data_IF_257036937204
#
_entry.id   IF_257036937204
#
_cell.length_a   1.000
_cell.length_b   1.000
_cell.length_c   1.000
_cell.angle_alpha   90.00
_cell.angle_beta   90.00
_cell.angle_gamma   90.00
#
_symmetry.space_group_name_H-M   'P 1'
#
loop_
_entity.id
_entity.type
_entity.pdbx_description
1 polymer ?
#
# COMPACT_ATOMS: atom_id res chain seq x y z
N UNK A 1 31.80 -28.43 -31.91
CA UNK A 1 32.13 -27.67 -30.66
C UNK A 1 31.37 -26.28 -31.02
N UNK A 2 30.07 -26.80 -30.90
CA UNK A 2 29.01 -25.29 -30.80
C UNK A 2 28.49 -25.12 -29.42
N UNK A 3 28.38 -23.78 -29.01
CA UNK A 3 28.39 -23.54 -27.17
C UNK A 3 26.50 -22.85 -27.68
N UNK A 4 25.60 -24.11 -26.91
CA UNK A 4 24.21 -23.46 -26.89
C UNK A 4 24.58 -22.74 -25.88
N UNK A 5 24.63 -20.91 -25.67
CA UNK A 5 24.02 -20.26 -25.05
C UNK A 5 22.85 -20.04 -24.80
N UNK A 6 22.19 -21.29 -23.26
CA UNK A 6 20.97 -21.09 -22.99
C UNK A 6 20.51 -19.71 -22.63
N UNK A 7 19.93 -18.67 -23.58
CA UNK A 7 18.86 -17.78 -22.67
C UNK A 7 17.76 -18.01 -21.86
N UNK A 8 18.18 -17.62 -20.86
CA UNK A 8 17.25 -17.87 -19.83
C UNK A 8 16.21 -16.67 -20.12
N UNK A 9 14.62 -17.25 -20.14
CA UNK A 9 13.64 -16.81 -20.56
C UNK A 9 13.14 -15.89 -19.28
N UNK A 10 13.28 -14.82 -19.71
CA UNK A 10 12.94 -14.01 -18.59
C UNK A 10 11.10 -14.05 -18.59
N UNK A 11 10.79 -15.02 -17.78
CA UNK A 11 9.66 -15.06 -17.61
C UNK A 11 8.70 -13.48 -16.71
N UNK A 12 7.55 -13.51 -17.68
CA UNK A 12 7.30 -12.06 -16.77
C UNK A 12 6.57 -12.62 -15.69
N UNK A 13 7.01 -11.90 -14.55
CA UNK A 13 6.31 -12.46 -13.12
C UNK A 13 5.33 -11.68 -12.84
N UNK A 14 3.91 -12.48 -12.54
CA UNK A 14 2.60 -12.18 -12.68
C UNK A 14 2.40 -12.25 -10.82
N UNK A 15 1.87 -10.86 -10.73
CA UNK A 15 2.13 -11.09 -9.12
C UNK A 15 0.82 -9.63 -8.80
N UNK A 16 -0.23 -10.44 -8.24
CA UNK A 16 -1.43 -9.53 -8.10
C UNK A 16 -1.51 -9.30 -6.82
N UNK A 17 -1.10 -8.57 -5.42
CA UNK A 17 -1.09 -8.39 -4.16
C UNK A 17 -1.88 -7.53 -3.34
N UNK A 18 -2.06 -7.61 -2.33
CA UNK A 18 -2.98 -6.81 -1.48
C UNK A 18 -2.35 -6.61 -0.08
N UNK A 19 -1.76 -5.61 0.17
CA UNK A 19 -1.11 -5.68 1.18
C UNK A 19 -1.83 -4.70 2.10
N UNK A 20 -2.02 -5.46 3.83
CA UNK A 20 -3.02 -5.09 4.74
C UNK A 20 -1.67 -4.85 6.01
N UNK A 21 -3.06 -4.10 6.93
CA UNK A 21 -2.01 -3.69 8.01
C UNK A 21 -2.81 -2.37 8.27
N UNK A 22 -2.24 -2.15 9.95
CA UNK A 22 -2.81 -0.93 10.28
C UNK A 22 -2.02 0.37 9.41
N UNK A 23 -2.47 1.62 9.75
CA UNK A 23 -1.49 2.71 9.40
C UNK A 23 -0.27 3.15 10.22
N UNK A 24 1.02 3.11 9.30
CA UNK A 24 1.68 2.52 9.59
C UNK A 24 2.77 1.63 9.72
N UNK A 25 2.50 0.52 9.61
CA UNK A 25 2.37 -0.50 9.48
C UNK A 25 4.08 -1.03 8.45
N UNK A 26 4.08 -0.08 7.60
CA UNK A 26 5.17 -0.22 6.74
C UNK A 26 4.38 -0.37 5.03
N UNK A 27 3.40 -0.75 5.03
CA UNK A 27 2.74 -1.15 3.89
C UNK A 27 3.60 -0.76 2.24
N UNK A 28 3.98 0.81 2.37
CA UNK A 28 3.99 1.23 1.56
C UNK A 28 5.36 1.36 1.16
N UNK A 29 6.50 1.32 2.13
CA UNK A 29 7.91 1.07 2.22
C UNK A 29 7.85 -0.48 1.43
N UNK A 30 7.19 -1.28 1.77
CA UNK A 30 7.39 -2.73 1.18
C UNK A 30 6.70 -2.83 -0.67
N UNK A 31 5.90 -2.17 -0.88
CA UNK A 31 4.97 -1.90 -1.88
C UNK A 31 6.40 -1.42 -3.22
N UNK A 32 6.93 -0.18 -2.39
CA UNK A 32 7.49 0.39 -3.34
C UNK A 32 8.62 -0.66 -3.70
N UNK A 33 9.28 -1.64 -3.19
CA UNK A 33 10.51 -2.34 -3.05
C UNK A 33 10.18 -3.48 -3.71
N UNK A 34 9.09 -4.33 -3.95
CA UNK A 34 8.32 -4.73 -4.83
C UNK A 34 7.97 -4.39 -5.97
N UNK A 35 7.67 -3.43 -6.17
CA UNK A 35 7.79 -2.25 -7.86
C UNK A 35 8.96 -2.22 -8.36
N UNK A 36 10.14 -1.82 -7.52
CA UNK A 36 11.19 -1.40 -8.34
C UNK A 36 11.83 -3.03 -8.48
N UNK A 37 11.53 -4.38 -7.51
CA UNK A 37 12.09 -5.16 -7.82
C UNK A 37 11.43 -6.35 -9.07
N UNK A 38 9.67 -6.43 -8.94
CA UNK A 38 8.76 -7.12 -10.24
C UNK A 38 8.66 -5.97 -11.60
N UNK A 39 8.76 -4.75 -11.16
CA UNK A 39 8.17 -3.67 -12.50
C UNK A 39 6.54 -3.76 -12.85
N UNK A 40 6.00 -3.90 -11.14
CA UNK A 40 4.47 -3.90 -11.11
C UNK A 40 4.08 -2.55 -10.29
N UNK A 41 2.97 -2.06 -10.87
CA UNK A 41 2.52 -1.06 -9.91
C UNK A 41 2.14 -0.82 -9.05
N UNK A 42 2.27 -0.21 -7.95
CA UNK A 42 1.44 0.29 -6.65
C UNK A 42 0.10 0.75 -6.74
N UNK A 43 -0.87 0.82 -6.38
CA UNK A 43 -2.06 1.15 -6.28
C UNK A 43 -2.41 1.67 -4.67
N UNK A 44 -2.59 2.80 -4.89
CA UNK A 44 -2.00 3.28 -3.41
C UNK A 44 -3.41 3.99 -2.93
N UNK A 45 -4.74 3.61 -2.58
CA UNK A 45 -6.07 4.62 -2.71
C UNK A 45 -5.50 6.07 -1.60
N UNK A 46 -4.89 5.75 -0.99
CA UNK A 46 -4.76 7.15 -0.12
C UNK A 46 -3.73 7.94 -0.66
N UNK A 47 -2.57 7.72 -1.65
CA UNK A 47 -1.87 8.59 -2.73
C UNK A 47 -2.76 9.46 -3.58
N UNK A 48 -3.74 8.46 -4.51
CA UNK A 48 -4.90 8.47 -5.14
C UNK A 48 -5.23 9.66 -4.72
N UNK A 49 -6.24 9.46 -3.73
CA UNK A 49 -7.09 10.28 -2.94
C UNK A 49 -6.03 11.95 -2.55
N UNK A 50 -5.21 12.02 -2.24
CA UNK A 50 -4.76 12.92 -1.84
C UNK A 50 -3.55 13.91 -2.85
N UNK A 51 -3.69 12.96 -4.19
CA UNK A 51 -3.15 13.75 -5.50
C UNK A 51 -5.06 14.43 -5.96
N UNK A 52 -5.95 14.16 -5.81
CA UNK A 52 -7.23 14.47 -6.03
C UNK A 52 -7.45 15.66 -5.39
N UNK A 53 -7.11 16.04 -3.30
CA UNK A 53 -7.14 16.42 -3.03
C UNK A 53 -6.12 17.91 -3.43
N UNK A 54 -5.25 17.81 -3.06
CA UNK A 54 -3.93 18.93 -4.32
C UNK A 54 -4.28 19.50 -5.72
N UNK A 55 -5.06 18.35 -6.27
CA UNK A 55 -5.58 19.09 -7.70
C UNK A 55 -7.07 19.84 -7.54
N UNK A 56 -7.92 20.21 -5.88
CA UNK A 56 -9.07 20.46 -5.90
C UNK A 56 -10.28 19.61 -7.00
N UNK A 57 -9.87 18.32 -7.13
CA UNK A 57 -11.41 18.07 -7.68
C UNK A 57 -12.21 17.60 -7.20
N UNK A 58 -13.27 17.58 -7.92
CA UNK A 58 -15.00 17.01 -6.78
C UNK A 58 -14.65 15.93 -6.40
N UNK A 59 -14.19 15.10 -6.68
CA UNK A 59 -14.10 13.76 -5.66
C UNK A 59 -12.76 13.96 -4.20
N UNK A 60 -11.82 14.82 -4.97
CA UNK A 60 -10.83 15.12 -3.63
C UNK A 60 -11.52 16.38 -2.95
N UNK A 61 -12.25 17.05 -2.81
CA UNK A 61 -12.86 17.99 -1.73
C UNK A 61 -13.70 16.67 -1.12
N UNK A 62 -14.20 16.27 -1.36
CA UNK A 62 -15.14 14.90 -0.75
C UNK A 62 -14.61 14.06 0.47
N UNK A 63 -13.49 13.97 -0.53
CA UNK A 63 -12.61 12.72 0.66
C UNK A 63 -11.91 13.88 1.29
N UNK A 64 -11.69 14.98 1.60
CA UNK A 64 -10.64 15.97 2.30
C UNK A 64 -11.31 15.92 3.60
N UNK A 65 -12.72 15.91 3.78
CA UNK A 65 -13.26 16.16 4.79
C UNK A 65 -13.21 14.51 5.68
N UNK A 66 -13.06 13.45 5.62
CA UNK A 66 -12.53 11.85 6.00
C UNK A 66 -11.69 12.12 6.55
N UNK A 67 -10.52 11.55 5.18
CA UNK A 67 -8.80 12.22 5.74
C UNK A 67 -8.64 13.20 6.70
N UNK A 68 -9.14 14.19 6.76
CA UNK A 68 -8.86 15.04 8.32
C UNK A 68 -9.10 14.80 9.24
N UNK A 69 -10.71 14.31 8.98
CA UNK A 69 -10.67 13.38 10.38
C UNK A 69 -10.60 12.16 10.89
N UNK A 70 -9.56 11.17 9.90
CA UNK A 70 -9.28 10.03 10.03
C UNK A 70 -10.19 8.95 9.16
N UNK A 71 -11.15 9.20 9.03
CA UNK A 71 -12.51 8.40 8.83
C UNK A 71 -11.82 7.47 7.13
N UNK A 72 -13.11 6.56 7.06
CA UNK A 72 -12.91 6.35 5.43
C UNK A 72 -13.83 7.04 4.43
N UNK A 73 -12.99 7.44 3.27
CA UNK A 73 -13.99 7.38 2.14
C UNK A 73 -15.18 6.64 2.15
N UNK A 74 -16.25 7.10 1.37
CA UNK A 74 -17.38 6.09 1.25
C UNK A 74 -17.03 5.03 0.30
N UNK A 75 -17.15 3.78 0.37
CA UNK A 75 -16.74 2.70 -0.86
C UNK A 75 -17.15 2.87 -1.94
N UNK A 76 -18.26 3.10 -2.28
CA UNK A 76 -18.36 3.71 -3.69
C UNK A 76 -17.41 4.41 -4.53
N UNK A 77 -17.20 5.33 -3.99
CA UNK A 77 -16.05 6.50 -4.47
C UNK A 77 -14.71 5.65 -4.84
N UNK A 78 -13.95 4.83 -3.43
CA UNK A 78 -12.97 4.10 -3.29
C UNK A 78 -13.03 2.89 -4.21
N UNK A 79 -13.80 1.81 -4.74
CA UNK A 79 -14.11 0.90 -5.43
C UNK A 79 -14.03 1.28 -6.75
N UNK A 80 -14.67 2.34 -7.19
CA UNK A 80 -14.60 3.45 -8.57
C UNK A 80 -13.19 3.65 -8.87
N UNK A 81 -12.42 4.02 -8.17
CA UNK A 81 -11.43 4.48 -8.19
C UNK A 81 -10.38 3.38 -8.60
N UNK A 82 -10.20 2.43 -7.35
CA UNK A 82 -9.47 0.86 -8.16
C UNK A 82 -9.74 0.11 -9.37
N UNK A 83 -11.27 -0.03 -9.65
CA UNK A 83 -12.07 -0.42 -10.78
C UNK A 83 -11.36 0.26 -11.73
N UNK A 84 -11.52 1.60 -12.21
CA UNK A 84 -10.30 2.38 -13.09
C UNK A 84 -9.32 2.28 -13.27
N UNK A 85 -8.55 2.08 -12.35
CA UNK A 85 -7.02 1.99 -12.17
C UNK A 85 -6.72 0.40 -12.56
N UNK A 86 -7.51 -0.57 -12.07
CA UNK A 86 -6.61 -1.88 -12.44
C UNK A 86 -6.82 -2.34 -13.66
N UNK A 87 -7.83 -1.47 -14.69
CA UNK A 87 -8.25 -1.51 -16.15
C UNK A 87 -7.05 -0.87 -16.77
N UNK A 88 -6.02 -0.36 -16.26
CA UNK A 88 -4.80 0.36 -17.37
C UNK A 88 -4.08 -0.89 -17.70
N UNK A 89 -3.15 -1.02 -18.66
CA UNK A 89 -2.27 -1.65 -19.33
C UNK A 89 -1.37 -2.41 -18.86
N UNK A 90 -1.05 -0.83 -17.60
CA UNK A 90 0.39 -1.37 -16.78
C UNK A 90 -0.11 -2.60 -15.45
N UNK A 91 -1.51 -2.65 -15.24
CA UNK A 91 -1.84 -3.52 -14.51
C UNK A 91 -1.86 -5.04 -14.71
N UNK A 92 -1.65 -5.85 -16.29
CA UNK A 92 -1.99 -6.40 -17.12
C UNK A 92 -0.80 -7.35 -16.45
N UNK A 93 0.19 -7.10 -16.58
CA UNK A 93 1.37 -8.11 -15.71
C UNK A 93 1.55 -8.20 -13.85
N UNK A 94 0.83 -7.62 -13.25
CA UNK A 94 0.52 -7.32 -12.14
C UNK A 94 0.22 -6.35 -11.36
N UNK A 95 0.02 -6.38 -10.19
CA UNK A 95 -0.56 -4.97 -9.14
C UNK A 95 -0.17 -5.06 -7.57
N UNK A 96 -0.04 -3.97 -7.46
CA UNK A 96 -0.04 -4.56 -5.05
C UNK A 96 -1.05 -3.34 -5.02
N UNK A 97 -2.25 -3.58 -4.58
CA UNK A 97 -3.17 -2.60 -3.58
C UNK A 97 -2.82 -2.26 -2.15
N UNK A 98 -2.50 -1.19 -2.20
CA UNK A 98 -2.00 -0.50 -0.99
C UNK A 98 -3.19 0.56 -0.48
N UNK A 99 -3.39 -0.20 1.03
CA UNK A 99 -4.54 0.69 1.50
C UNK A 99 -5.83 0.47 1.09
N UNK A 100 -6.32 -0.60 0.32
CA UNK A 100 -7.15 -0.91 -0.35
C UNK A 100 -7.19 -2.74 -0.46
N UNK A 101 -8.60 -3.55 -0.19
CA UNK A 101 -9.78 -3.11 0.71
C UNK A 101 -9.36 -2.80 1.63
N UNK A 102 -10.75 -2.04 2.67
CA UNK A 102 -10.50 -1.51 4.20
C UNK A 102 -11.47 -2.02 4.48
N UNK A 103 -12.83 -2.38 3.64
CA UNK A 103 -13.86 -2.97 4.26
C UNK A 103 -14.11 -3.80 3.83
N UNK A 104 -15.12 -4.95 4.19
CA UNK A 104 -15.53 -6.21 3.55
C UNK A 104 -16.56 -5.78 2.75
N UNK A 105 -17.23 -5.17 2.29
CA UNK A 105 -18.18 -4.76 1.07
C UNK A 105 -17.25 -3.99 0.14
N UNK A 106 -15.77 -3.50 0.51
CA UNK A 106 -14.98 -3.15 -0.50
C UNK A 106 -14.50 -4.37 -1.27
N UNK A 107 -13.76 -5.88 -0.16
CA UNK A 107 -13.28 -6.89 -0.48
C UNK A 107 -14.29 -7.67 -1.75
N UNK A 108 -15.43 -7.58 -1.30
CA UNK A 108 -16.20 -8.32 -2.43
C UNK A 108 -16.92 -7.64 -3.21
N UNK A 109 -16.37 -6.16 -3.40
CA UNK A 109 -16.99 -5.46 -5.28
C UNK A 109 -15.44 -5.94 -5.39
N UNK A 110 -14.29 -5.85 -5.40
CA UNK A 110 -13.41 -6.27 -5.87
C UNK A 110 -12.87 -7.54 -6.10
N UNK A 111 -13.82 -8.58 -5.68
CA UNK A 111 -13.48 -9.83 -5.85
C UNK A 111 -14.47 -10.09 -6.95
N UNK A 112 -15.42 -9.11 -7.12
CA UNK A 112 -16.31 -9.33 -8.60
C UNK A 112 -15.70 -8.52 -9.74
N UNK A 113 -15.38 -7.64 -9.18
CA UNK A 113 -14.27 -6.48 -10.52
C UNK A 113 -13.33 -6.96 -11.13
N UNK A 114 -12.66 -7.90 -10.21
CA UNK A 114 -10.93 -8.30 -10.54
C UNK A 114 -12.05 -10.01 -11.18
N UNK A 115 -13.22 -10.78 -10.96
CA UNK A 115 -13.34 -11.65 -12.35
C UNK A 115 -13.71 -11.56 -13.47
N UNK A 116 -14.61 -9.92 -13.31
CA UNK A 116 -15.07 -8.77 -15.05
C UNK A 116 -13.69 -8.56 -15.56
N UNK A 117 -12.43 -8.49 -14.80
CA UNK A 117 -11.26 -8.12 -15.61
C UNK A 117 -10.79 -9.35 -16.12
N UNK A 118 -10.66 -10.52 -15.67
CA UNK A 118 -9.95 -11.82 -16.13
C UNK A 118 -8.81 -11.99 -15.28
N UNK A 119 -8.63 -11.26 -13.69
CA UNK A 119 -7.65 -11.39 -13.18
C UNK A 119 -7.90 -12.10 -11.89
N UNK A 120 -7.06 -12.43 -11.02
CA UNK A 120 -7.17 -13.28 -9.44
C UNK A 120 -6.06 -12.89 -9.07
N UNK A 121 -6.12 -12.52 -7.54
CA UNK A 121 -5.46 -12.07 -6.37
C UNK A 121 -4.26 -13.37 -6.04
N UNK A 122 -3.15 -13.61 -5.80
CA UNK A 122 -1.96 -14.16 -5.84
C UNK A 122 -2.07 -14.56 -4.30
N UNK A 123 -2.07 -13.45 -3.45
CA UNK A 123 -1.49 -13.22 -2.08
C UNK A 123 -2.42 -11.95 -1.10
N UNK A 124 -2.89 -12.04 -0.06
CA UNK A 124 -3.14 -10.99 0.81
C UNK A 124 -1.58 -11.18 2.21
N UNK A 125 -0.72 -10.01 2.26
CA UNK A 125 -0.61 -10.39 2.94
C UNK A 125 -0.57 -9.21 3.82
N UNK A 126 -0.82 -9.69 5.37
CA UNK A 126 -0.93 -8.73 6.65
C UNK A 126 0.16 -8.24 7.18
N UNK A 127 0.58 -7.58 7.36
CA UNK A 127 1.65 -7.32 8.31
C UNK A 127 1.44 -6.97 9.91
N UNK A 128 1.66 -7.14 10.59
CA UNK A 128 1.33 -6.98 12.34
C UNK A 128 2.37 -6.37 12.90
N UNK A 129 1.69 -5.34 13.75
CA UNK A 129 2.53 -4.46 14.28
C UNK A 129 2.13 -3.97 15.62
N UNK A 130 2.54 -3.59 15.97
CA UNK A 130 2.21 -3.12 17.59
C UNK A 130 2.12 -2.20 17.66
N UNK A 131 0.26 -1.83 17.84
CA UNK A 131 -0.13 -0.49 18.05
C UNK A 131 0.58 0.59 19.05
N UNK A 132 1.11 0.60 20.15
CA UNK A 132 2.35 1.62 20.33
C UNK A 132 3.40 2.31 19.76
N UNK A 133 3.41 1.40 18.86
CA UNK A 133 5.33 1.55 18.04
C UNK A 133 4.12 2.15 16.77
N UNK A 134 2.91 2.13 16.38
CA UNK A 134 2.31 2.73 15.20
C UNK A 134 1.78 4.31 15.47
N UNK A 135 1.66 4.72 16.90
CA UNK A 135 1.68 6.00 17.27
C UNK A 135 3.42 6.97 16.86
N UNK A 136 4.18 6.37 17.12
CA UNK A 136 5.09 6.99 16.90
C UNK A 136 5.59 6.83 15.15
N UNK A 137 5.52 5.55 14.66
CA UNK A 137 6.16 5.52 13.51
C UNK A 137 4.90 7.15 12.37
N UNK A 138 4.01 7.12 12.75
CA UNK A 138 3.26 7.93 11.77
C UNK A 138 3.84 9.00 12.24
N UNK A 139 4.12 9.66 13.30
CA UNK A 139 4.34 11.17 13.72
C UNK A 139 5.64 11.47 13.42
N UNK A 140 6.49 10.42 13.52
CA UNK A 140 8.28 10.17 12.56
C UNK A 140 7.79 10.32 11.18
N UNK A 141 6.57 9.72 10.75
CA UNK A 141 6.44 9.85 9.31
C UNK A 141 7.25 11.63 8.14
N UNK A 142 7.86 11.10 7.14
CA UNK A 142 7.89 12.35 6.09
C UNK A 142 7.73 12.12 5.04
N UNK A 143 7.23 13.05 3.92
CA UNK A 143 6.82 12.58 2.87
C UNK A 143 6.99 13.67 2.19
N UNK A 144 7.79 13.47 0.95
CA UNK A 144 8.56 14.54 -0.07
C UNK A 144 6.75 15.28 -0.63
N UNK A 145 7.37 16.44 -1.06
CA UNK A 145 5.47 16.91 -1.96
C UNK A 145 5.77 16.71 -2.96
N UNK A 146 7.01 16.26 -4.04
CA UNK A 146 7.24 16.57 -5.38
C UNK A 146 6.86 14.99 -5.66
N UNK A 147 7.50 14.36 -5.54
CA UNK A 147 7.78 12.82 -5.97
C UNK A 147 7.17 12.04 -5.04
N UNK A 148 6.42 12.17 -3.75
CA UNK A 148 5.79 10.94 -3.10
C UNK A 148 6.47 10.66 -1.88
N UNK A 149 8.06 10.01 -2.01
CA UNK A 149 8.85 9.69 -1.56
C UNK A 149 8.74 9.46 -0.05
N UNK A 150 8.30 8.27 0.83
CA UNK A 150 8.34 8.39 2.16
C UNK A 150 9.47 8.28 2.95
N UNK A 151 9.88 8.97 4.09
CA UNK A 151 10.87 8.74 4.99
C UNK A 151 10.53 8.92 6.42
N UNK A 152 11.44 8.70 7.08
CA UNK A 152 11.18 8.36 8.39
C UNK A 152 12.46 9.46 9.39
N UNK A 153 11.88 10.29 10.59
CA UNK A 153 13.27 10.87 10.97
C UNK A 153 14.10 9.79 11.93
N UNK A 154 13.23 8.66 12.23
CA UNK A 154 14.41 7.72 13.07
C UNK A 154 14.81 6.36 12.31
N UNK A 155 13.71 6.12 11.47
CA UNK A 155 14.09 4.74 10.52
C UNK A 155 14.66 5.01 9.54
N UNK A 156 14.42 5.94 8.98
CA UNK A 156 14.46 6.08 7.25
C UNK A 156 14.94 7.37 7.09
N UNK A 157 16.08 7.96 7.81
CA UNK A 157 16.40 9.68 8.02
C UNK A 157 16.56 10.10 6.51
N UNK A 158 16.32 11.12 5.79
CA UNK A 158 16.91 11.92 4.79
C UNK A 158 18.43 12.10 4.71
N UNK A 159 19.05 11.97 3.69
CA UNK A 159 20.56 12.48 3.99
C UNK A 159 20.80 13.79 4.22
N UNK A 160 19.78 15.00 4.10
CA UNK A 160 19.78 16.07 4.40
C UNK A 160 18.37 16.55 5.04
N UNK A 161 18.54 16.93 6.39
CA UNK A 161 16.99 16.82 6.81
C UNK A 161 16.12 18.05 6.69
N UNK A 162 14.90 17.40 5.94
CA UNK A 162 13.88 18.14 5.23
C UNK A 162 14.03 18.43 3.57
N UNK A 163 15.10 17.35 3.68
CA UNK A 163 15.32 17.67 1.80
C UNK A 163 15.45 16.52 1.39
N UNK A 164 14.25 16.06 -0.02
CA UNK A 164 14.39 14.40 -0.42
C UNK A 164 15.47 14.51 -1.27
N UNK A 165 16.31 12.83 -0.93
CA UNK A 165 17.40 12.22 -1.50
C UNK A 165 16.97 11.77 -3.15
N UNK A 166 15.99 11.78 -3.51
CA UNK A 166 15.48 11.85 -4.96
C UNK A 166 15.84 12.80 -5.79
N UNK A 167 14.62 13.84 -5.50
CA UNK A 167 13.91 14.69 -6.12
C UNK A 167 14.39 16.77 -5.57
N UNK A 168 15.25 16.05 -4.46
CA UNK A 168 15.39 17.49 -4.01
C UNK A 168 13.84 18.24 -3.40
N UNK A 169 13.10 17.74 -3.62
CA UNK A 169 11.40 18.10 -2.81
C UNK A 169 11.78 18.53 -1.53
N UNK A 170 10.89 19.17 -0.91
CA UNK A 170 10.31 19.41 0.45
C UNK A 170 9.69 18.29 1.52
N UNK A 171 10.22 18.05 2.32
CA UNK A 171 10.37 16.94 3.23
C UNK A 171 9.05 17.26 3.91
N UNK A 172 8.08 16.97 4.20
CA UNK A 172 6.61 17.57 5.19
C UNK A 172 5.77 16.38 6.28
N UNK A 173 5.45 16.34 6.99
CA UNK A 173 4.60 15.68 7.97
C UNK A 173 3.02 15.75 7.15
N UNK A 174 2.31 14.90 6.97
CA UNK A 174 0.78 14.29 6.45
C UNK A 174 0.11 15.17 7.13
N UNK A 175 -1.00 15.92 6.75
CA UNK A 175 -1.92 16.58 7.92
C UNK A 175 -2.87 15.33 8.53
N UNK A 176 -2.82 14.49 7.79
CA UNK A 176 -3.65 13.11 8.48
C UNK A 176 -2.50 12.27 9.84
N UNK A 177 -1.60 13.15 9.78
CA UNK A 177 -0.33 12.22 10.80
C UNK A 177 -0.40 12.98 11.83
N UNK A 178 -1.62 13.76 11.93
CA UNK A 178 -1.40 14.58 13.51
C UNK A 178 -1.79 13.41 14.51
N UNK A 179 -1.24 13.32 15.95
CA UNK A 179 -1.67 12.64 16.93
C UNK A 179 -3.11 12.00 16.83
N UNK A 180 -3.72 12.85 16.98
CA UNK A 180 -5.40 12.86 17.17
C UNK A 180 -6.14 12.32 16.16
N UNK A 181 -5.62 12.54 14.75
CA UNK A 181 -5.81 11.71 13.70
C UNK A 181 -5.37 10.33 13.60
N UNK A 182 -4.63 10.21 13.81
CA UNK A 182 -3.74 8.94 13.91
C UNK A 182 -4.68 8.21 14.82
N UNK A 183 -4.95 8.07 16.17
CA UNK A 183 -5.59 7.49 16.84
C UNK A 183 -6.88 7.08 16.54
N UNK A 184 -7.90 8.52 15.86
CA UNK A 184 -8.74 7.67 15.49
C UNK A 184 -8.87 7.15 13.75
N UNK A 185 -7.85 7.12 12.81
CA UNK A 185 -7.28 6.24 11.80
C UNK A 185 -6.88 4.78 12.48
N UNK A 186 -6.13 4.04 13.65
CA UNK A 186 -6.43 3.30 14.42
C UNK A 186 -7.47 2.78 14.88
N UNK A 187 -8.42 3.55 15.45
CA UNK A 187 -9.75 2.95 16.21
C UNK A 187 -10.51 2.58 14.44
N UNK A 188 -10.69 3.35 13.66
CA UNK A 188 -11.16 2.85 12.18
C UNK A 188 -11.06 1.77 11.40
N UNK A 189 -9.35 1.73 11.65
CA UNK A 189 -8.62 0.11 11.16
C UNK A 189 -8.89 -0.85 11.99
N UNK A 190 -9.59 -1.17 13.14
CA UNK A 190 -9.42 -1.97 14.29
C UNK A 190 -10.92 -2.57 13.98
N UNK A 191 -11.75 -1.30 13.98
CA UNK A 191 -13.36 -1.68 13.73
C UNK A 191 -14.08 -2.19 12.42
N UNK A 192 -13.47 -1.65 11.39
CA UNK A 192 -13.43 -1.94 9.82
C UNK A 192 -12.75 -2.51 9.36
N UNK A 193 -11.23 -2.54 9.21
CA UNK A 193 -10.31 -3.16 8.32
C UNK A 193 -10.08 -4.35 9.15
N UNK A 194 -9.62 -4.92 10.05
CA UNK A 194 -9.03 -5.63 10.81
C UNK A 194 -9.82 -7.14 10.66
N UNK A 195 -11.35 -6.86 10.65
CA UNK A 195 -12.41 -7.92 9.60
C UNK A 195 -11.42 -8.95 8.25
N UNK A 196 -11.00 -8.09 7.37
CA UNK A 196 -10.56 -8.38 6.61
C UNK A 196 -9.23 -9.75 6.41
N UNK A 197 -8.94 -9.47 7.81
CA UNK A 197 -7.68 -10.59 8.01
C UNK A 197 -8.65 -12.13 7.94
N UNK A 198 -9.18 -12.28 8.78
CA UNK A 198 -10.10 -13.18 8.92
C UNK A 198 -10.80 -13.51 7.73
N UNK A 199 -11.44 -12.53 6.81
CA UNK A 199 -11.93 -12.92 5.42
C UNK A 199 -11.25 -13.59 4.56
N UNK A 200 -9.84 -12.82 4.39
CA UNK A 200 -8.87 -13.85 3.56
C UNK A 200 -8.51 -14.66 4.13
N UNK A 201 -8.50 -14.55 5.32
CA UNK A 201 -7.55 -16.41 5.92
C UNK A 201 -8.67 -17.74 5.42
N UNK A 202 -10.07 -17.19 5.73
CA UNK A 202 -11.02 -18.26 5.30
C UNK A 202 -10.77 -18.30 3.69
N UNK A 203 -10.48 -17.28 2.72
CA UNK A 203 -10.46 -17.43 1.75
C UNK A 203 -9.11 -18.32 1.07
N UNK A 204 -8.00 -18.46 1.88
CA UNK A 204 -7.17 -19.23 2.01
C UNK A 204 -6.01 -18.53 1.48
N UNK A 205 -5.91 -16.98 1.20
CA UNK A 205 -5.41 -16.05 0.77
C UNK A 205 -4.53 -15.35 1.29
N UNK A 206 -4.78 -15.47 2.69
CA UNK A 206 -3.82 -15.00 3.69
C UNK A 206 -2.27 -15.21 4.32
N UNK A 207 -1.21 -14.22 3.90
CA UNK A 207 0.01 -14.60 4.53
C UNK A 207 0.00 -13.36 5.87
N UNK A 208 0.72 -13.58 6.86
CA UNK A 208 0.96 -12.69 7.63
C UNK A 208 2.30 -12.57 8.05
N UNK A 209 2.92 -11.45 8.10
CA UNK A 209 4.42 -11.55 8.68
C UNK A 209 4.36 -10.32 10.18
N UNK A 210 5.59 -10.28 10.75
CA UNK A 210 5.62 -9.52 11.26
C UNK A 210 6.66 -8.21 11.19
N UNK A 211 5.91 -7.10 10.98
CA UNK A 211 6.04 -5.99 10.27
C UNK A 211 6.97 -5.16 11.78
N UNK A 212 7.41 -5.73 12.86
CA UNK A 212 8.32 -4.80 13.78
C UNK A 212 9.79 -5.13 13.15
N UNK A 213 10.31 -6.11 12.78
CA UNK A 213 11.52 -6.19 12.02
C UNK A 213 12.00 -4.97 11.26
N UNK A 214 13.18 -5.48 10.78
CA UNK A 214 13.84 -4.46 10.12
C UNK A 214 13.78 -4.38 8.60
N UNK A 215 13.42 -3.24 7.78
CA UNK A 215 12.64 -2.98 6.55
C UNK A 215 13.17 -4.18 5.73
N UNK A 216 14.52 -4.70 5.75
CA UNK A 216 15.09 -5.59 4.62
C UNK A 216 14.65 -7.02 4.86
N UNK A 217 14.61 -7.04 6.38
CA UNK A 217 14.21 -8.64 6.69
C UNK A 217 12.82 -8.73 6.86
N UNK A 218 11.60 -7.75 6.62
CA UNK A 218 10.05 -7.91 6.52
C UNK A 218 10.21 -8.35 4.86
N UNK A 219 11.43 -7.16 3.98
CA UNK A 219 10.89 -7.57 2.77
C UNK A 219 11.37 -8.99 2.69
N UNK A 220 12.83 -9.78 2.42
CA UNK A 220 13.00 -10.95 2.79
C UNK A 220 11.64 -11.75 3.17
N UNK A 221 11.19 -11.98 3.89
CA UNK A 221 10.47 -12.75 4.42
C UNK A 221 9.25 -12.46 3.67
N UNK A 222 8.83 -11.70 3.27
CA UNK A 222 7.70 -10.82 2.17
C UNK A 222 8.11 -11.77 0.53
N UNK A 223 9.57 -11.64 0.26
CA UNK A 223 9.68 -12.73 -0.90
C UNK A 223 9.74 -14.16 -0.67
N UNK A 224 9.90 -14.67 0.45
CA UNK A 224 10.11 -15.68 0.64
C UNK A 224 8.68 -16.66 1.03
N UNK A 225 7.43 -15.99 1.50
CA UNK A 225 6.40 -16.67 1.76
C UNK A 225 5.73 -16.09 0.29
N UNK A 226 5.65 -15.65 -0.65
CA UNK A 226 5.46 -15.34 -1.89
C UNK A 226 6.10 -16.16 -2.59
N UNK A 227 7.15 -17.18 -2.37
CA UNK A 227 8.28 -17.58 -2.79
C UNK A 227 8.16 -17.43 -4.48
N UNK A 228 9.07 -16.55 -4.29
CA UNK A 228 9.70 -15.09 -5.14
C UNK A 228 11.25 -15.79 -5.00
N UNK A 229 11.89 -16.45 -5.62
CA UNK A 229 13.55 -16.35 -5.78
C UNK A 229 14.01 -15.86 -6.81
#
# INVERSE_FOLDING_TARGET
MSQLKGAAAEGVFEMKLILLGPPGAGKGTQAKMLMDRFDIPQISTGDILRAAVKEGTPMGLKAKGCMDSGELVPDEVVVGIVKERLQKADCDNGFILDGFPRTVPQADALSTDLVELDKQLDAVVSLDVDTDALVARLTGRRTCRECGRGYHVMFDPPKNAGVCDVCVGELVQRDDDQEKTIRKRLDVYQEQTEPLVAYYRAAGLLKELDGMQDINIVQQNMLDILQVV
#
